data_IF_815490260444
#
_entry.id   IF_815490260444
#
_cell.length_a   1.000
_cell.length_b   1.000
_cell.length_c   1.000
_cell.angle_alpha   90.00
_cell.angle_beta   90.00
_cell.angle_gamma   90.00
#
_symmetry.space_group_name_H-M   'P 1'
#
loop_
_entity.id
_entity.type
_entity.pdbx_description
1 polymer ?
#
# COMPACT_ATOMS: atom_id res chain seq x y z
N UNK A 1 -54.44 -13.11 3.49
CA UNK A 1 -53.47 -12.14 4.54
C UNK A 1 -52.35 -12.51 5.17
N UNK A 2 -51.97 -13.57 5.02
CA UNK A 2 -50.73 -12.54 3.98
C UNK A 2 -49.76 -11.82 4.53
N UNK A 3 -48.76 -12.34 4.60
CA UNK A 3 -47.24 -11.43 4.53
C UNK A 3 -47.26 -10.36 6.10
N UNK A 4 -45.49 -10.71 6.19
CA UNK A 4 -44.88 -10.28 7.54
C UNK A 4 -44.93 -10.71 8.20
N UNK A 5 -43.85 -11.71 8.54
CA UNK A 5 -43.00 -11.67 9.13
C UNK A 5 -41.56 -12.85 7.93
N UNK A 6 -41.45 -12.52 7.16
CA UNK A 6 -40.02 -13.20 6.73
C UNK A 6 -39.25 -12.48 6.70
N UNK A 7 -38.60 -12.85 7.97
CA UNK A 7 -37.07 -12.10 8.72
C UNK A 7 -35.87 -13.34 7.18
N UNK A 8 -35.73 -12.28 6.32
CA UNK A 8 -34.73 -13.50 5.91
C UNK A 8 -33.43 -12.77 6.63
N UNK A 9 -32.96 -13.10 7.79
CA UNK A 9 -31.62 -13.14 7.96
C UNK A 9 -30.84 -14.44 6.70
N UNK A 10 -30.60 -13.57 5.32
CA UNK A 10 -29.53 -13.76 4.75
C UNK A 10 -28.22 -13.79 5.55
N UNK A 11 -28.04 -14.62 6.19
CA UNK A 11 -26.48 -15.36 6.06
C UNK A 11 -25.82 -15.02 5.00
N UNK A 12 -25.16 -14.19 4.60
CA UNK A 12 -23.81 -13.80 4.01
C UNK A 12 -22.83 -14.63 3.99
N UNK A 13 -22.94 -16.01 3.93
CA UNK A 13 -21.76 -16.99 3.63
C UNK A 13 -20.18 -15.67 3.87
N UNK A 14 -19.82 -15.55 4.67
CA UNK A 14 -18.50 -14.89 4.48
C UNK A 14 -17.50 -15.64 3.83
N UNK A 15 -17.71 -15.14 2.43
CA UNK A 15 -16.60 -15.47 1.51
C UNK A 15 -15.50 -15.22 1.64
N UNK A 16 -14.63 -16.06 2.10
CA UNK A 16 -12.95 -15.90 2.81
C UNK A 16 -12.35 -14.92 1.43
N UNK A 17 -11.75 -14.07 2.18
CA UNK A 17 -10.67 -12.97 0.91
C UNK A 17 -9.71 -13.56 0.54
N UNK A 18 -9.74 -13.73 -0.49
CA UNK A 18 -8.39 -14.04 -1.16
C UNK A 18 -7.52 -13.71 -1.52
N UNK A 19 -7.73 -11.97 -0.54
CA UNK A 19 -6.65 -11.02 -0.94
C UNK A 19 -6.38 -10.33 0.37
N UNK A 20 -5.22 -9.53 0.01
CA UNK A 20 -5.06 -8.64 1.16
C UNK A 20 -6.18 -7.32 2.02
N UNK A 21 -6.85 -7.20 2.34
CA UNK A 21 -7.65 -6.30 3.06
C UNK A 21 -6.93 -4.82 2.13
N UNK A 22 -6.02 -4.19 1.75
CA UNK A 22 -5.51 -3.04 1.38
C UNK A 22 -5.66 -3.16 -0.14
N UNK A 23 -5.97 -4.07 -0.84
CA UNK A 23 -6.69 -4.19 -2.40
C UNK A 23 -8.02 -3.49 -2.08
N UNK A 24 -8.95 -4.05 -1.27
CA UNK A 24 -10.28 -2.67 -1.50
C UNK A 24 -10.00 -1.55 -1.21
N UNK A 25 -9.17 -1.03 -0.31
CA UNK A 25 -8.69 0.14 -0.11
C UNK A 25 -8.21 1.24 -1.29
N UNK A 26 -7.05 0.27 -1.79
CA UNK A 26 -6.66 0.59 -3.23
C UNK A 26 -7.82 1.43 -4.26
N UNK A 27 -8.58 0.33 -4.38
CA UNK A 27 -9.92 0.09 -4.88
C UNK A 27 -11.06 1.25 -4.54
N UNK A 28 -11.38 1.50 -3.52
CA UNK A 28 -12.41 3.01 -3.31
C UNK A 28 -11.61 3.63 -3.35
N UNK A 29 -9.96 3.79 -3.14
CA UNK A 29 -9.47 5.29 -3.27
C UNK A 29 -9.05 5.59 -4.83
N UNK A 30 -9.26 5.11 -5.53
CA UNK A 30 -9.15 4.97 -7.04
C UNK A 30 -10.63 5.30 -7.62
N UNK A 31 -11.70 4.80 -6.92
CA UNK A 31 -12.96 5.20 -7.02
C UNK A 31 -13.46 6.89 -6.59
N UNK A 32 -12.75 6.78 -5.34
CA UNK A 32 -13.57 8.27 -5.04
C UNK A 32 -12.58 9.21 -5.07
N UNK A 33 -11.19 8.96 -6.25
CA UNK A 33 -10.08 10.16 -6.52
C UNK A 33 -9.49 10.62 -5.21
N UNK A 34 -8.98 9.97 -4.14
CA UNK A 34 -8.18 10.09 -3.12
C UNK A 34 -6.72 9.27 -3.09
N UNK A 35 -6.18 9.80 -2.26
CA UNK A 35 -4.64 9.22 -1.89
C UNK A 35 -4.87 8.60 -0.44
N UNK A 36 -4.02 7.68 -0.18
CA UNK A 36 -3.41 7.29 1.12
C UNK A 36 -1.83 6.72 1.21
N UNK A 37 -1.29 6.39 2.20
CA UNK A 37 -0.33 6.05 2.47
C UNK A 37 -0.34 5.35 3.46
N UNK A 38 -0.38 3.79 3.42
CA UNK A 38 -0.14 2.55 4.34
C UNK A 38 1.21 2.22 4.77
N UNK A 39 1.30 2.47 6.15
CA UNK A 39 2.54 1.35 6.45
C UNK A 39 2.44 0.26 6.99
N UNK A 40 3.11 -0.64 7.04
CA UNK A 40 3.33 -2.21 7.14
C UNK A 40 4.69 -2.28 7.71
N UNK A 41 4.26 -2.07 9.23
CA UNK A 41 5.79 -2.32 10.15
C UNK A 41 5.19 -3.47 11.10
N UNK A 42 6.26 -3.74 11.60
CA UNK A 42 6.28 -4.84 12.72
C UNK A 42 5.98 -4.28 14.09
N UNK A 43 5.39 -4.65 15.04
CA UNK A 43 4.92 -3.96 16.34
C UNK A 43 6.56 -4.05 17.34
N UNK A 44 6.69 -3.13 17.99
CA UNK A 44 8.02 -3.12 18.99
C UNK A 44 8.45 -4.42 19.55
N UNK A 45 7.27 -4.67 20.01
CA UNK A 45 7.76 -5.88 21.26
C UNK A 45 7.28 -7.06 20.20
N UNK A 46 7.56 -6.99 18.66
CA UNK A 46 7.60 -8.31 18.32
C UNK A 46 8.88 -9.19 18.88
N UNK A 47 9.57 -10.76 18.74
CA UNK A 47 10.47 -11.30 18.97
C UNK A 47 11.37 -11.28 17.67
N UNK A 48 10.71 -11.26 16.73
CA UNK A 48 11.36 -11.36 15.21
C UNK A 48 10.31 -10.11 14.75
N UNK A 49 11.49 -8.88 14.47
CA UNK A 49 11.39 -7.81 13.32
C UNK A 49 11.28 -8.37 11.67
N UNK A 50 12.27 -9.29 11.59
CA UNK A 50 12.22 -9.79 9.94
C UNK A 50 11.49 -11.41 9.76
N UNK A 51 11.11 -11.24 8.49
CA UNK A 51 10.72 -12.47 8.40
C UNK A 51 9.58 -12.67 8.61
N UNK A 52 8.62 -11.65 8.92
CA UNK A 52 7.38 -11.85 9.41
C UNK A 52 6.10 -11.48 8.73
N UNK A 53 6.67 -11.29 7.33
CA UNK A 53 5.68 -11.32 6.36
C UNK A 53 5.25 -9.83 5.68
N UNK A 54 6.06 -8.63 5.87
CA UNK A 54 5.88 -7.10 5.52
C UNK A 54 5.92 -6.91 4.06
N UNK A 55 6.78 -7.40 3.51
CA UNK A 55 7.19 -7.64 1.67
C UNK A 55 6.18 -8.48 1.21
N UNK A 56 5.98 -9.65 1.41
CA UNK A 56 4.99 -10.66 1.32
C UNK A 56 3.75 -9.82 1.05
N UNK A 57 3.63 -9.31 2.47
CA UNK A 57 2.14 -8.86 2.43
C UNK A 57 2.07 -7.25 1.31
N UNK A 58 2.77 -6.79 1.25
CA UNK A 58 2.97 -5.68 0.00
C UNK A 58 3.02 -6.10 -1.14
N UNK A 59 3.93 -6.81 -1.29
CA UNK A 59 3.74 -7.91 -2.74
C UNK A 59 2.38 -8.46 -3.42
N UNK A 60 2.02 -8.95 -2.33
CA UNK A 60 1.13 -9.40 -2.62
C UNK A 60 -0.17 -8.45 -3.08
N UNK A 61 -0.40 -7.65 -2.45
CA UNK A 61 -1.59 -6.46 -2.16
C UNK A 61 -1.17 -5.72 -3.98
N UNK A 62 0.10 -5.41 -4.32
CA UNK A 62 0.13 -4.87 -5.57
C UNK A 62 0.05 -5.50 -6.71
N UNK A 63 0.34 -7.45 -6.37
CA UNK A 63 0.01 -7.93 -7.21
C UNK A 63 -1.84 -7.88 -7.62
N UNK A 64 -2.39 -8.18 -6.84
CA UNK A 64 -3.78 -8.09 -6.84
C UNK A 64 -4.63 -6.65 -7.25
N UNK A 65 -3.58 -5.50 -6.58
CA UNK A 65 -4.03 -4.43 -7.64
C UNK A 65 -3.77 -4.22 -9.17
N UNK A 66 -2.35 -4.63 -9.51
CA UNK A 66 -2.28 -4.71 -11.01
C UNK A 66 -2.83 -5.82 -11.86
N UNK A 67 -2.97 -6.88 -11.25
CA UNK A 67 -3.53 -8.43 -11.67
C UNK A 67 -2.63 -8.68 -12.61
N UNK A 68 -1.06 -8.28 -12.93
CA UNK A 68 -0.31 -8.71 -13.98
C UNK A 68 1.37 -8.07 -13.16
N UNK A 69 2.31 -8.99 -12.78
CA UNK A 69 2.98 -9.48 -11.72
C UNK A 69 4.42 -8.51 -12.90
N UNK A 70 4.53 -8.74 -14.60
CA UNK A 70 5.28 -7.49 -15.03
C UNK A 70 5.11 -6.28 -15.08
N UNK A 71 3.87 -5.63 -15.05
CA UNK A 71 3.75 -4.50 -14.53
C UNK A 71 3.58 -4.07 -13.28
N UNK A 72 3.38 -5.06 -12.19
CA UNK A 72 3.33 -4.85 -10.68
C UNK A 72 4.62 -4.76 -10.46
N UNK A 73 5.86 -5.52 -11.06
CA UNK A 73 6.98 -5.24 -10.67
C UNK A 73 7.83 -3.63 -10.38
N UNK A 74 7.18 -2.67 -11.68
CA UNK A 74 7.43 -1.40 -12.31
C UNK A 74 7.24 -0.54 -10.54
N UNK A 75 6.69 -0.42 -10.03
CA UNK A 75 6.26 -0.03 -9.34
C UNK A 75 6.31 -0.47 -7.48
N UNK A 76 7.67 -1.23 -7.90
CA UNK A 76 8.20 -1.78 -6.32
C UNK A 76 9.66 -0.58 -6.30
N UNK A 77 9.88 0.12 -5.19
CA UNK A 77 11.31 0.74 -5.21
C UNK A 77 11.56 0.78 -4.07
N UNK A 78 12.76 0.51 -3.61
CA UNK A 78 13.83 0.74 -2.82
C UNK A 78 14.67 1.83 -2.55
N UNK A 79 14.88 2.81 -3.62
CA UNK A 79 15.76 3.84 -3.39
C UNK A 79 14.21 5.25 -3.20
N UNK A 80 14.35 6.18 -2.25
CA UNK A 80 13.70 7.36 -2.54
C UNK A 80 13.94 8.05 -3.83
N UNK A 81 14.83 8.18 -4.70
CA UNK A 81 15.03 8.54 -6.13
C UNK A 81 14.07 7.52 -6.87
N UNK A 82 13.43 6.46 -6.66
CA UNK A 82 12.73 5.92 -7.63
C UNK A 82 11.60 6.05 -7.39
N UNK A 83 10.73 6.31 -5.98
CA UNK A 83 10.10 7.03 -5.61
C UNK A 83 9.53 7.83 -6.19
N UNK A 84 10.89 8.89 -5.89
CA UNK A 84 10.22 10.23 -6.80
C UNK A 84 10.08 10.46 -8.37
N UNK A 85 11.00 9.75 -9.11
CA UNK A 85 11.15 9.25 -10.35
C UNK A 85 9.97 8.91 -10.85
N UNK A 86 8.88 8.26 -10.31
CA UNK A 86 7.77 7.54 -10.33
C UNK A 86 6.77 8.66 -10.43
N UNK A 87 6.73 9.68 -8.93
CA UNK A 87 5.87 10.24 -9.10
C UNK A 87 6.39 11.61 -10.05
N UNK A 88 7.07 12.07 -10.39
CA UNK A 88 7.81 13.06 -11.79
C UNK A 88 6.83 12.52 -12.84
N UNK A 89 7.25 10.89 -13.09
CA UNK A 89 6.63 10.75 -14.36
C UNK A 89 5.19 10.45 -14.34
N UNK A 90 4.25 10.25 -13.58
CA UNK A 90 3.30 10.32 -13.46
C UNK A 90 2.49 11.46 -13.48
N UNK A 91 3.11 12.84 -13.28
CA UNK A 91 2.72 13.77 -13.06
C UNK A 91 2.64 14.48 -14.64
N UNK A 92 4.28 14.49 -15.23
CA UNK A 92 4.48 14.72 -15.97
C UNK A 92 3.47 14.11 -17.18
N UNK A 93 2.89 12.87 -17.17
CA UNK A 93 2.04 12.34 -17.93
C UNK A 93 0.58 12.35 -17.83
N UNK A 94 0.12 12.90 -16.92
CA UNK A 94 -1.06 13.08 -16.49
C UNK A 94 -1.82 11.65 -16.05
N UNK A 95 -0.97 10.77 -15.59
CA UNK A 95 -0.98 9.83 -15.36
C UNK A 95 -1.65 9.26 -13.43
N UNK A 96 -2.68 8.59 -13.01
CA UNK A 96 -2.88 8.18 -12.23
C UNK A 96 -2.08 6.66 -11.93
N UNK A 97 -1.21 6.60 -10.56
CA UNK A 97 -0.73 5.52 -10.12
C UNK A 97 -1.58 4.54 -9.06
N UNK A 98 -2.41 3.27 -9.43
CA UNK A 98 -2.67 2.31 -8.23
C UNK A 98 -2.03 2.21 -7.20
N UNK A 99 -1.06 1.98 -6.80
CA UNK A 99 -0.19 1.52 -5.95
C UNK A 99 1.22 2.01 -6.10
N UNK A 100 2.16 1.79 -5.06
CA UNK A 100 3.51 1.94 -5.36
C UNK A 100 4.17 1.27 -3.81
N UNK A 101 4.81 0.70 -3.61
CA UNK A 101 5.52 -0.62 -3.11
C UNK A 101 6.38 0.12 -2.45
N UNK A 102 6.83 0.96 -1.46
CA UNK A 102 8.37 1.02 -1.22
C UNK A 102 9.04 0.18 0.12
N UNK A 103 9.36 -0.74 -0.45
CA UNK A 103 9.92 -2.13 0.48
C UNK A 103 11.24 -1.48 0.89
N UNK A 104 11.67 -1.89 2.42
CA UNK A 104 12.56 -1.41 3.18
C UNK A 104 12.74 0.22 3.05
N UNK A 105 12.16 1.47 3.57
CA UNK A 105 11.97 2.50 3.35
C UNK A 105 11.89 2.75 4.77
N UNK A 106 12.07 2.06 5.68
CA UNK A 106 12.07 2.02 7.50
C UNK A 106 13.34 2.00 7.64
N UNK A 107 14.59 1.19 6.41
CA UNK A 107 16.04 1.34 6.73
C UNK A 107 16.96 2.83 6.29
N UNK A 108 16.21 2.71 5.77
CA UNK A 108 16.89 4.43 4.99
C UNK A 108 16.37 5.66 5.34
N UNK A 109 15.16 5.71 6.00
CA UNK A 109 14.66 6.55 6.83
C UNK A 109 14.83 6.84 8.24
N UNK A 110 15.58 5.62 9.02
CA UNK A 110 15.41 5.08 10.29
C UNK A 110 17.08 5.16 10.88
N UNK A 111 18.08 4.91 10.17
CA UNK A 111 19.51 4.60 10.57
C UNK A 111 20.88 5.15 9.70
N UNK A 112 20.59 5.54 8.62
CA UNK A 112 22.06 5.89 7.62
C UNK A 112 22.20 6.88 7.20
N UNK A 113 20.77 7.65 6.76
CA UNK A 113 20.92 8.99 6.08
C UNK A 113 19.51 9.97 6.65
N UNK A 114 19.18 10.15 8.09
CA UNK A 114 18.59 10.71 8.50
C UNK A 114 19.24 12.68 8.23
N UNK A 115 20.31 12.93 8.31
CA UNK A 115 20.69 14.12 8.63
C UNK A 115 21.15 14.26 6.54
N UNK A 116 20.46 13.73 5.40
CA UNK A 116 20.64 13.54 4.47
C UNK A 116 19.71 14.38 3.84
N UNK A 117 19.70 15.74 3.66
CA UNK A 117 19.18 17.03 3.42
C UNK A 117 17.82 16.41 2.45
N UNK A 118 18.10 15.37 1.65
CA UNK A 118 16.90 14.87 0.82
C UNK A 118 16.56 13.68 1.46
N UNK A 119 16.54 13.05 2.49
CA UNK A 119 15.76 12.00 3.12
C UNK A 119 14.63 13.71 4.19
N UNK A 120 15.41 14.62 4.84
CA UNK A 120 15.00 15.44 5.15
C UNK A 120 13.45 15.95 4.59
N UNK A 121 13.80 16.51 2.90
CA UNK A 121 13.06 17.11 1.96
C UNK A 121 11.99 15.97 1.55
N UNK A 122 12.32 14.68 1.53
CA UNK A 122 11.51 13.20 1.27
C UNK A 122 10.33 13.79 2.40
N UNK A 123 10.84 13.42 3.35
CA UNK A 123 10.12 12.97 4.79
C UNK A 123 9.08 14.39 5.09
N UNK A 124 9.43 16.02 4.52
CA UNK A 124 8.26 16.70 4.41
C UNK A 124 7.67 17.11 3.50
N UNK A 125 8.00 16.14 1.95
CA UNK A 125 7.37 16.20 1.45
C UNK A 125 6.06 14.99 1.28
N UNK A 126 6.54 14.17 2.08
CA UNK A 126 5.60 12.72 2.77
C UNK A 126 4.76 13.28 3.68
N UNK A 127 4.59 14.38 4.65
CA UNK A 127 4.03 15.06 5.68
C UNK A 127 4.31 13.79 7.17
N UNK A 128 5.15 13.07 6.58
CA UNK A 128 5.26 11.93 7.88
C UNK A 128 6.61 12.69 8.72
N UNK A 129 5.39 13.46 10.08
CA UNK A 129 6.91 13.90 11.16
C UNK A 129 6.98 12.65 11.95
#
# INVERSE_FOLDING_TARGET
MERLLSRTGTQEKKRRRTYPPSVDLVKDALELNTAFLEAVIAAPRVVFKLGIGKSVYALKTLYFVYNDWEKAKKYIVFMPQEFLALFKEAVDKDKRIPMIVWDDAGFLVGRQRWNSRFVVAVREHLNVV
#
